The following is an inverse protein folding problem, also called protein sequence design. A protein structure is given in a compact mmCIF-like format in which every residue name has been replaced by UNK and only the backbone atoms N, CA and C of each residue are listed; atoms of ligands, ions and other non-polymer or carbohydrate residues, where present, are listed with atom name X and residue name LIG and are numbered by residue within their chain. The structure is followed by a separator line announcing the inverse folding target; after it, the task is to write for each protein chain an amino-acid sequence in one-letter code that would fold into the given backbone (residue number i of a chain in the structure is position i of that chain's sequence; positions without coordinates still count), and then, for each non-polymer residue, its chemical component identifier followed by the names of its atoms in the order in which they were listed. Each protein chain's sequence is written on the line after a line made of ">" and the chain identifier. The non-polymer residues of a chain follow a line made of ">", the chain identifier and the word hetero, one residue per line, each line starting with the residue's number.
data_IF_474480250488
#
_entry.id   IF_474480250488
#
_cell.length_a   1.000
_cell.length_b   1.000
_cell.length_c   1.000
_cell.angle_alpha   90.00
_cell.angle_beta   90.00
_cell.angle_gamma   90.00
#
_symmetry.space_group_name_H-M   'P 1'
#
loop_
_entity.id
_entity.type
_entity.pdbx_description
1 polymer ?
#
# COMPACT_ATOMS: atom_id res chain seq x y z
N UNK A 1 -6.69 22.71 3.41
CA UNK A 1 -6.31 22.26 5.23
C UNK A 1 -5.47 21.78 4.79
N UNK A 2 -4.48 21.29 5.92
CA UNK A 2 -3.56 19.76 6.09
C UNK A 2 -4.42 18.64 6.78
N UNK A 3 -5.10 18.11 5.98
CA UNK A 3 -6.49 16.96 7.12
C UNK A 3 -5.91 16.61 8.02
N UNK A 4 -4.68 15.49 7.26
CA UNK A 4 -4.15 14.60 7.86
C UNK A 4 -3.21 15.03 9.40
N UNK A 5 -2.26 15.68 9.11
CA UNK A 5 -1.57 16.77 9.82
C UNK A 5 -2.37 17.20 10.74
N UNK A 6 -3.50 17.71 10.49
CA UNK A 6 -4.24 18.66 11.62
C UNK A 6 -4.84 17.33 12.47
N UNK A 7 -4.93 16.10 11.51
CA UNK A 7 -5.56 15.05 12.46
C UNK A 7 -4.77 14.27 14.19
N UNK A 8 -2.86 14.91 13.49
CA UNK A 8 -2.09 14.27 14.24
C UNK A 8 -1.05 13.10 14.02
N UNK A 9 -1.96 12.86 12.42
CA UNK A 9 -1.04 11.66 11.55
C UNK A 9 0.38 12.39 11.15
N UNK A 10 1.07 11.60 11.60
CA UNK A 10 2.42 11.70 10.78
C UNK A 10 3.02 11.08 9.60
N UNK A 11 2.60 9.63 9.69
CA UNK A 11 2.84 8.87 9.21
C UNK A 11 1.64 8.37 8.13
N UNK A 12 2.01 7.70 7.04
CA UNK A 12 1.09 6.77 5.90
C UNK A 12 1.57 5.70 5.37
N UNK A 13 1.10 4.54 5.86
CA UNK A 13 1.61 3.00 5.01
C UNK A 13 1.27 3.05 4.32
N UNK A 14 2.20 2.17 3.37
CA UNK A 14 2.02 1.61 2.01
C UNK A 14 2.63 -0.03 2.50
N UNK A 15 2.06 -1.14 2.30
CA UNK A 15 3.07 -2.46 2.55
C UNK A 15 2.83 -3.29 0.88
N UNK A 16 3.90 -4.00 0.95
CA UNK A 16 4.28 -4.42 0.04
C UNK A 16 5.12 -5.56 0.37
N UNK A 17 4.99 -6.85 -0.38
CA UNK A 17 6.09 -7.76 -0.91
C UNK A 17 8.17 -7.18 -0.74
N UNK A 18 8.79 -7.99 0.16
CA UNK A 18 10.48 -7.24 -0.44
C UNK A 18 10.65 -7.55 -1.10
N UNK A 19 10.57 -8.00 -2.12
CA UNK A 19 10.83 -8.68 -3.79
C UNK A 19 10.46 -7.44 -4.51
N UNK A 20 9.42 -6.65 -3.98
CA UNK A 20 9.26 -5.10 -5.14
C UNK A 20 10.08 -4.28 -4.57
N UNK A 21 11.23 -3.99 -2.91
CA UNK A 21 11.79 -3.02 -2.58
C UNK A 21 12.69 -2.80 -4.01
N UNK A 22 12.97 -3.27 -4.97
CA UNK A 22 14.46 -3.15 -6.16
C UNK A 22 13.59 -1.87 -6.96
N UNK A 23 12.36 -2.15 -7.51
CA UNK A 23 11.48 -1.35 -8.12
C UNK A 23 11.08 -0.19 -7.72
N UNK A 24 10.59 0.04 -6.69
CA UNK A 24 9.88 1.01 -5.82
C UNK A 24 11.40 1.70 -5.80
N UNK A 25 12.31 1.61 -4.87
CA UNK A 25 13.44 2.58 -4.77
C UNK A 25 14.24 3.12 -6.46
N UNK A 26 14.32 1.92 -7.58
CA UNK A 26 14.03 2.84 -8.86
C UNK A 26 13.45 3.74 -9.39
N UNK A 27 12.30 3.60 -9.00
CA UNK A 27 10.93 4.76 -9.48
C UNK A 27 10.90 5.58 -8.72
N UNK A 28 11.37 5.69 -7.52
CA UNK A 28 11.42 6.38 -6.11
C UNK A 28 9.60 6.67 -6.21
N UNK A 29 8.70 5.61 -6.69
CA UNK A 29 7.29 5.83 -6.49
C UNK A 29 6.54 4.86 -6.10
N UNK A 30 5.02 4.84 -5.62
CA UNK A 30 4.21 3.97 -5.47
C UNK A 30 3.32 4.51 -6.65
N UNK A 31 3.71 2.77 -7.80
CA UNK A 31 2.95 3.53 -8.96
C UNK A 31 1.47 2.74 -8.88
N UNK A 32 0.63 3.26 -9.10
CA UNK A 32 -0.75 2.77 -9.32
C UNK A 32 -0.85 2.16 -10.05
N UNK A 33 -2.32 1.30 -10.98
CA UNK A 33 -2.06 0.05 -11.43
C UNK A 33 -1.86 0.53 -13.22
N UNK A 34 -2.63 1.33 -13.55
CA UNK A 34 -2.10 1.98 -15.02
C UNK A 34 -0.88 1.94 -14.77
N UNK A 35 -0.07 2.86 -14.21
CA UNK A 35 1.73 3.06 -14.09
C UNK A 35 2.37 1.91 -14.50
N UNK A 36 1.75 0.62 -13.48
CA UNK A 36 2.46 -0.45 -13.25
C UNK A 36 2.16 -0.92 -14.61
N UNK A 37 1.03 -1.25 -15.47
CA UNK A 37 0.84 -2.10 -16.30
C UNK A 37 1.79 -0.64 -17.72
N UNK A 38 1.93 0.28 -17.62
CA UNK A 38 2.88 1.33 -18.59
C UNK A 38 4.06 1.22 -18.38
N UNK A 39 4.52 0.59 -17.64
CA UNK A 39 5.92 0.26 -17.23
C UNK A 39 6.40 -1.35 -16.97
N UNK A 40 5.15 -1.87 -17.75
CA UNK A 40 5.75 -3.30 -18.01
C UNK A 40 5.72 -3.95 -17.24
N UNK A 41 4.77 -3.80 -16.26
CA UNK A 41 4.47 -5.52 -14.77
C UNK A 41 3.19 -5.87 -15.29
N UNK A 42 3.19 -7.06 -15.84
CA UNK A 42 1.93 -7.80 -16.53
C UNK A 42 1.17 -8.10 -14.64
N UNK A 43 0.10 -8.42 -15.29
CA UNK A 43 -0.93 -8.62 -14.52
C UNK A 43 -1.16 -9.40 -13.26
N UNK A 44 -0.05 -10.64 -13.81
CA UNK A 44 0.58 -11.58 -12.65
C UNK A 44 1.67 -10.83 -11.40
N UNK A 45 1.80 -9.40 -11.30
CA UNK A 45 2.01 -9.16 -10.24
C UNK A 45 0.58 -8.25 -9.37
N UNK A 46 -0.09 -8.53 -10.01
CA UNK A 46 -1.10 -7.29 -8.99
C UNK A 46 -1.75 -8.21 -8.59
N UNK A 47 -2.26 -8.42 -7.48
CA UNK A 47 -2.97 -9.53 -6.66
C UNK A 47 -4.34 -9.30 -7.65
N UNK A 48 -4.68 -10.82 -7.92
CA UNK A 48 -5.97 -10.75 -8.93
C UNK A 48 -7.17 -10.93 -8.23
N UNK A 49 -6.90 -10.62 -7.00
CA UNK A 49 -8.81 -10.37 -6.20
C UNK A 49 -8.57 -8.89 -6.17
N UNK A 50 -7.65 -8.18 -5.56
CA UNK A 50 -7.51 -6.59 -5.51
C UNK A 50 -7.37 -5.47 -6.74
N UNK A 51 -7.13 -6.78 -8.17
CA UNK A 51 -6.94 -5.65 -9.35
C UNK A 51 -8.40 -5.74 -9.65
N UNK A 52 -8.95 -7.24 -9.73
CA UNK A 52 -10.29 -6.70 -10.46
C UNK A 52 -11.23 -6.12 -9.33
N UNK A 53 -11.49 -6.66 -8.41
CA UNK A 53 -11.97 -5.59 -7.29
C UNK A 53 -12.10 -3.85 -7.78
N UNK A 54 -10.61 -3.17 -7.63
CA UNK A 54 -10.43 -2.36 -7.31
C UNK A 54 -10.87 -1.60 -8.90
N UNK A 55 -10.30 -2.08 -9.88
CA UNK A 55 -10.91 -1.60 -11.19
C UNK A 55 -12.08 -1.72 -11.25
N UNK A 56 -13.18 -2.66 -11.15
CA UNK A 56 -14.18 -2.40 -10.82
C UNK A 56 -15.28 -1.87 -10.09
N UNK A 57 -14.72 -1.30 -8.88
CA UNK A 57 -15.32 -0.47 -8.20
C UNK A 57 -14.76 0.99 -8.31
N UNK A 58 -13.94 1.44 -9.46
CA UNK A 58 -13.57 2.65 -9.70
C UNK A 58 -12.04 3.44 -8.86
N UNK A 59 -11.42 2.15 -8.54
CA UNK A 59 -10.11 2.85 -7.43
C UNK A 59 -9.00 2.13 -8.50
N UNK A 60 -8.99 1.88 -9.86
CA UNK A 60 -7.70 1.17 -10.26
C UNK A 60 -6.91 2.14 -10.63
N UNK A 61 -7.10 3.06 -10.67
CA UNK A 61 -6.43 4.06 -10.93
C UNK A 61 -5.47 5.21 -9.21
N UNK A 62 -5.44 4.35 -8.65
CA UNK A 62 -5.17 4.90 -7.54
C UNK A 62 -4.15 4.15 -6.89
N UNK A 63 -2.85 4.64 -6.56
CA UNK A 63 -1.77 4.21 -5.07
C UNK A 63 -2.98 3.84 -3.93
N UNK A 64 -2.31 2.91 -3.31
CA UNK A 64 -3.30 2.67 -1.88
C UNK A 64 -2.52 2.63 -0.80
N UNK A 65 -3.12 3.19 -0.15
CA UNK A 65 -2.32 3.14 1.49
C UNK A 65 -3.31 3.25 2.56
N UNK A 66 -2.34 3.01 3.57
CA UNK A 66 -3.46 3.04 4.78
C UNK A 66 -2.70 3.75 6.04
N UNK A 67 -3.93 4.19 7.06
CA UNK A 67 -3.01 5.20 8.18
C UNK A 67 -3.19 3.60 8.94
N UNK A 68 -3.99 2.65 9.00
CA UNK A 68 -3.82 1.59 9.99
C UNK A 68 -1.99 1.11 9.88
N UNK A 69 -1.65 0.80 11.17
CA UNK A 69 -0.32 0.36 10.90
C UNK A 69 0.35 -0.95 11.40
N UNK A 70 -1.03 -2.17 11.74
CA UNK A 70 -0.90 -3.50 11.53
C UNK A 70 -2.16 -4.22 11.64
N UNK A 71 -2.60 -4.22 9.77
CA UNK A 71 -3.37 -4.26 8.97
C UNK A 71 -3.51 -5.95 9.10
N UNK A 72 -4.66 -6.70 8.88
CA UNK A 72 -5.12 -8.00 8.84
C UNK A 72 -4.36 -9.02 8.04
N UNK A 73 -4.01 -7.98 6.92
CA UNK A 73 -3.35 -8.49 5.66
C UNK A 73 -2.23 -8.55 6.24
N UNK A 74 -1.33 -7.56 6.62
CA UNK A 74 0.03 -8.07 7.10
C UNK A 74 0.31 -8.99 8.21
N UNK A 75 -0.58 -9.21 8.99
CA UNK A 75 -0.46 -10.12 9.99
C UNK A 75 -0.55 -11.59 9.19
N UNK A 76 -1.58 -11.86 8.36
CA UNK A 76 -1.99 -12.98 7.45
C UNK A 76 -0.48 -13.12 6.66
N UNK A 77 0.31 -12.43 5.95
CA UNK A 77 1.71 -12.70 5.06
C UNK A 77 2.37 -12.77 6.07
N UNK A 78 2.03 -12.33 6.79
CA UNK A 78 3.99 -12.30 7.79
C UNK A 78 3.53 -14.04 8.64
N UNK A 79 2.46 -13.86 8.98
CA UNK A 79 2.30 -15.37 9.58
C UNK A 79 2.50 -16.62 9.02
N UNK A 80 2.14 -16.62 7.54
CA UNK A 80 2.46 -17.69 6.78
C UNK A 80 4.08 -17.52 6.34
N UNK A 81 5.45 -16.61 6.52
CA UNK A 81 6.38 -17.08 7.00
C UNK A 81 6.87 -15.73 5.38
N UNK A 82 6.08 -15.24 4.25
CA UNK A 82 6.45 -14.76 3.21
C UNK A 82 7.05 -12.64 3.80
N UNK A 83 8.05 -12.92 3.15
CA UNK A 83 8.70 -11.46 3.59
C UNK A 83 8.23 -9.86 3.01
N UNK A 84 7.65 -9.00 3.70
CA UNK A 84 6.74 -8.16 3.62
C UNK A 84 7.84 -6.84 4.23
N UNK A 85 7.63 -5.71 3.31
CA UNK A 85 8.07 -4.25 4.39
C UNK A 85 6.19 -3.24 4.40
N UNK A 86 6.77 -2.30 4.89
CA UNK A 86 6.18 -1.04 4.80
C UNK A 86 7.30 -0.12 4.68
N UNK A 87 6.22 0.92 3.34
CA UNK A 87 7.30 2.17 3.70
C UNK A 87 6.25 3.01 4.41
N UNK A 88 7.26 3.67 5.06
CA UNK A 88 6.73 4.55 6.19
C UNK A 88 6.81 5.69 5.82
N UNK A 89 5.63 6.60 5.26
CA UNK A 89 5.54 8.25 4.07
C UNK A 89 5.90 9.37 4.98
N UNK A 90 6.06 10.32 5.37
CA UNK A 90 5.84 11.42 5.84
C UNK A 90 4.43 11.89 5.21
N UNK A 91 3.62 12.33 6.49
CA UNK A 91 2.34 13.58 5.93
C UNK A 91 2.37 14.57 4.93
N UNK A 92 3.80 15.23 5.32
CA UNK A 92 4.02 16.17 4.12
C UNK A 92 3.72 15.88 2.53
N UNK A 93 4.04 14.20 2.23
CA UNK A 93 4.11 14.33 0.81
C UNK A 93 2.47 13.53 0.44
N UNK A 94 2.04 13.47 1.51
CA UNK A 94 0.91 12.62 0.94
C UNK A 94 0.38 14.04 1.08
N UNK A 95 -0.20 14.98 1.77
CA UNK A 95 -0.89 16.40 1.65
C UNK A 95 -0.76 16.98 0.53
N UNK A 96 0.85 16.90 -0.11
CA UNK A 96 1.39 17.26 -1.24
C UNK A 96 0.52 17.03 -2.75
N UNK A 97 0.10 15.80 -2.48
CA UNK A 97 -0.54 14.73 -3.56
C UNK A 97 -1.93 14.97 -3.21
N UNK A 98 -2.74 15.13 -4.50
CA UNK A 98 -4.01 14.60 -4.43
C UNK A 98 -4.59 13.51 -4.14
N UNK A 99 -5.42 13.50 -2.84
CA UNK A 99 -5.81 11.94 -2.12
C UNK A 99 -7.02 12.10 -2.02
N UNK A 100 -7.72 10.98 -1.47
CA UNK A 100 -9.14 11.03 -0.98
C UNK A 100 -9.30 9.96 -0.16
N UNK A 101 -10.16 9.58 0.82
CA UNK A 101 -9.98 8.80 1.89
C UNK A 101 -10.94 8.10 2.08
N UNK A 102 -11.08 6.62 2.29
CA UNK A 102 -11.91 5.85 2.46
C UNK A 102 -11.84 4.72 3.76
N UNK A 103 -12.92 4.93 4.07
CA UNK A 103 -13.12 3.78 5.76
C UNK A 103 -13.36 2.64 5.79
N UNK A 104 -13.43 2.65 4.21
CA UNK A 104 -13.21 0.75 3.81
C UNK A 104 -12.38 0.26 3.11
N UNK A 105 -12.36 -1.33 3.56
CA UNK A 105 -11.23 -1.84 2.63
C UNK A 105 -11.91 -2.27 0.93
N UNK A 106 -11.24 -1.22 0.13
CA UNK A 106 -11.70 -1.35 -1.25
C UNK A 106 -12.07 -2.84 -1.71
N UNK A 107 -11.09 -3.53 -1.77
CA UNK A 107 -11.29 -4.76 -2.15
C UNK A 107 -12.15 -5.54 -1.41
N UNK A 108 -12.16 -5.85 -0.04
CA UNK A 108 -13.12 -6.88 0.88
C UNK A 108 -14.40 -6.07 1.14
N UNK A 109 -15.32 -5.23 0.64
CA UNK A 109 -15.99 -4.42 0.81
C UNK A 109 -17.25 -5.15 0.07
N UNK A 110 -18.30 -6.14 1.07
CA UNK A 110 -19.61 -6.40 0.54
C UNK A 110 -21.02 -5.55 -0.25
N UNK A 111 -20.80 -4.28 0.65
CA UNK A 111 -22.09 -3.49 0.65
C UNK A 111 -21.66 -2.56 -0.13
N UNK A 112 -21.90 -2.99 -1.83
CA UNK A 112 -21.71 -2.02 -2.70
C UNK A 112 -23.03 -1.32 -3.39
N UNK A 113 -22.43 0.00 -4.12
CA UNK A 113 -23.44 0.70 -4.64
C UNK A 113 -23.63 -0.37 -6.29
N UNK A 114 -24.55 -0.47 -6.94
CA UNK A 114 -24.67 -0.83 -8.49
C UNK A 114 -25.71 -0.13 -8.49
N UNK A 115 -26.05 0.18 -10.03
CA UNK A 115 -27.28 1.25 -10.27
C UNK A 115 -27.41 1.84 -9.53
N UNK A 116 -29.10 1.66 -9.14
CA UNK A 116 -29.79 2.23 -8.22
C UNK A 116 -30.00 1.33 -7.41
N UNK A 117 -29.34 0.60 -6.65
CA UNK A 117 -29.66 -0.30 -5.32
C UNK A 117 -28.83 0.89 -4.31
N UNK A 118 -28.85 0.42 -3.14
CA UNK A 118 -28.41 1.75 -2.21
C UNK A 118 -27.16 0.76 -1.79
N UNK A 119 -26.06 1.50 -1.71
CA UNK A 119 -24.58 0.58 -1.05
C UNK A 119 -24.99 1.59 0.15
N UNK A 120 -23.47 1.34 0.68
CA UNK A 120 -23.41 1.95 2.17
C UNK A 120 -23.80 3.43 1.70
N UNK A 121 -24.43 4.35 3.28
CA UNK A 121 -25.03 5.23 3.05
C UNK A 121 -23.79 6.50 2.83
N UNK A 122 -23.96 7.57 2.17
CA UNK A 122 -23.31 8.91 2.56
C UNK A 122 -23.12 9.22 3.38
N UNK A 123 -22.44 10.10 3.87
CA UNK A 123 -22.53 11.08 5.25
C UNK A 123 -20.91 11.76 5.27
N UNK A 124 -21.25 13.22 6.16
CA UNK A 124 -19.83 13.65 6.43
C UNK A 124 -18.83 12.40 6.65
N UNK A 125 -19.12 11.61 7.33
CA UNK A 125 -18.07 10.63 8.27
C UNK A 125 -17.53 10.04 7.48
N UNK A 126 -18.36 9.28 6.01
CA UNK A 126 -18.16 7.67 5.12
C UNK A 126 -17.50 8.59 3.95
N UNK A 127 -17.88 9.90 3.54
CA UNK A 127 -18.06 10.71 2.15
C UNK A 127 -19.01 10.50 1.52
N UNK A 128 -19.06 10.68 0.19
CA UNK A 128 -19.99 10.54 -0.99
C UNK A 128 -19.63 9.63 -2.27
N UNK A 129 -20.26 9.04 -3.35
CA UNK A 129 -19.93 8.41 -4.26
C UNK A 129 -19.69 9.69 -5.15
N UNK A 130 -18.64 9.11 -5.95
CA UNK A 130 -18.20 10.05 -7.00
C UNK A 130 -17.42 9.29 -8.44
N UNK A 131 -18.12 10.02 -9.35
CA UNK A 131 -17.43 9.43 -10.79
C UNK A 131 -17.56 7.77 -11.38
N UNK A 132 -18.61 7.01 -11.08
CA UNK A 132 -18.43 5.69 -10.95
C UNK A 132 -18.07 4.63 -9.73
N UNK A 133 -17.80 5.09 -8.37
CA UNK A 133 -17.07 4.88 -7.78
C UNK A 133 -18.24 3.77 -6.66
N UNK A 134 -18.13 2.64 -6.59
CA UNK A 134 -19.14 1.87 -5.83
C UNK A 134 -18.99 2.08 -4.52
N UNK A 135 -18.11 2.63 -3.63
CA UNK A 135 -18.10 2.94 -2.34
C UNK A 135 -17.48 3.94 -2.13
N UNK A 136 -18.27 5.21 -1.02
CA UNK A 136 -18.06 6.38 -1.07
C UNK A 136 -16.69 6.90 -0.09
N UNK A 137 -16.33 7.92 -0.48
CA UNK A 137 -15.11 8.42 -0.47
C UNK A 137 -15.02 10.08 0.37
N UNK A 138 -14.21 10.04 1.67
CA UNK A 138 -14.16 11.52 1.85
C UNK A 138 -12.93 12.30 0.58
N UNK A 139 -13.50 13.27 -0.34
CA UNK A 139 -12.57 13.47 -1.45
C UNK A 139 -12.62 15.25 -0.79
N UNK A 140 -13.24 16.03 -0.32
CA UNK A 140 -13.40 17.50 0.34
C UNK A 140 -12.63 17.66 1.49
N UNK A 141 -11.82 18.51 2.09
CA UNK A 141 -11.11 18.67 3.09
C UNK A 141 -12.21 18.63 4.48
N UNK A 142 -13.66 19.41 4.65
CA UNK A 142 -14.19 18.95 5.39
C UNK A 142 -14.70 17.70 5.76
N UNK A 143 -15.15 16.68 4.38
CA UNK A 143 -15.23 15.27 5.06
C UNK A 143 -14.43 14.40 5.57
N UNK A 144 -12.80 14.56 4.90
CA UNK A 144 -11.79 13.98 5.37
C UNK A 144 -11.41 14.58 6.86
N UNK A 145 -11.19 15.73 7.39
CA UNK A 145 -11.50 16.09 8.61
C UNK A 145 -12.79 15.03 9.27
N UNK A 146 -13.86 15.45 9.03
CA UNK A 146 -15.63 14.62 9.77
C UNK A 146 -14.72 13.09 9.64
N UNK A 147 -14.49 12.13 8.52
CA UNK A 147 -14.07 10.56 8.50
C UNK A 147 -12.45 11.09 9.49
N UNK A 148 -11.98 11.48 9.76
CA UNK A 148 -10.80 11.43 10.50
C UNK A 148 -11.21 11.46 12.22
N UNK A 149 -11.87 12.85 12.59
CA UNK A 149 -12.20 13.00 13.70
C UNK A 149 -13.38 11.64 14.15
N UNK A 150 -14.08 11.21 13.56
CA UNK A 150 -14.73 10.23 13.89
C UNK A 150 -13.97 8.85 14.13
N UNK A 151 -13.53 8.22 13.12
CA UNK A 151 -12.65 7.08 12.76
C UNK A 151 -11.36 7.22 13.02
N UNK A 152 -10.28 7.98 13.35
CA UNK A 152 -8.98 7.74 13.74
C UNK A 152 -8.99 7.07 15.66
N UNK A 153 -9.61 8.13 16.01
CA UNK A 153 -9.84 7.30 17.42
C UNK A 153 -10.64 5.77 17.99
N UNK A 154 -11.29 5.70 16.68
CA UNK A 154 -11.45 3.91 17.54
C UNK A 154 -10.74 2.84 16.34
N UNK A 155 -9.62 3.39 16.00
CA UNK A 155 -9.10 2.52 15.36
C UNK A 155 -9.39 1.54 14.05
N UNK A 156 -10.40 2.23 13.56
CA UNK A 156 -11.47 1.60 12.62
C UNK A 156 -10.07 2.21 11.07
N UNK A 157 -9.89 0.93 9.99
CA UNK A 157 -9.29 1.21 8.94
C UNK A 157 -9.52 2.18 8.24
N UNK A 158 -8.53 3.04 7.47
CA UNK A 158 -8.61 3.71 6.76
C UNK A 158 -7.55 3.70 5.84
N UNK A 159 -8.03 3.82 4.50
CA UNK A 159 -7.28 3.68 3.33
C UNK A 159 -7.58 5.46 2.69
N UNK A 160 -6.36 5.85 2.63
CA UNK A 160 -6.00 6.85 2.00
C UNK A 160 -5.21 6.26 0.28
N UNK A 161 -6.07 7.06 -0.21
CA UNK A 161 -5.95 6.70 -1.69
C UNK A 161 -5.72 8.05 -2.58
N UNK A 162 -4.06 7.84 -3.34
CA UNK A 162 -3.69 8.61 -3.71
C UNK A 162 -3.62 8.30 -5.23
N UNK A 163 -4.56 9.49 -5.91
CA UNK A 163 -5.04 9.45 -7.33
C UNK A 163 -4.04 9.88 -7.98
N UNK A 164 -4.02 8.24 -8.98
CA UNK A 164 -2.16 8.39 -9.62
C UNK A 164 -0.93 7.58 -8.59
N UNK A 165 -0.12 7.96 -8.97
CA UNK A 165 1.12 8.13 -8.41
C UNK A 165 1.75 8.52 -7.55
N UNK A 166 2.03 8.20 -6.00
CA UNK A 166 2.91 8.94 -5.25
C UNK A 166 4.56 8.93 -5.60
N UNK A 167 5.16 10.04 -5.56
CA UNK A 167 6.66 10.10 -5.47
C UNK A 167 6.54 10.10 -3.97
N UNK A 168 7.96 9.34 -4.01
CA UNK A 168 8.43 9.35 -2.38
C UNK A 168 9.53 9.87 -2.13
N UNK A 169 9.18 10.95 -0.73
CA UNK A 169 10.53 11.68 -0.37
C UNK A 169 11.33 10.93 0.29
N UNK A 170 12.66 11.89 -0.03
CA UNK A 170 14.13 11.19 0.51
C UNK A 170 14.16 10.91 1.98
N UNK A 171 13.26 11.23 3.19
CA UNK A 171 13.06 11.37 4.38
C UNK A 171 12.51 9.99 4.91
N UNK A 172 11.81 9.40 4.20
CA UNK A 172 10.90 7.99 4.66
C UNK A 172 11.39 6.84 4.94
N UNK A 173 11.29 6.22 5.52
CA UNK A 173 11.60 4.99 6.56
C UNK A 173 11.31 3.90 5.72
N UNK A 174 11.61 2.74 5.73
CA UNK A 174 11.19 1.23 4.89
C UNK A 174 11.77 0.48 6.60
N UNK A 175 10.31 -0.06 6.71
CA UNK A 175 9.98 -1.08 8.27
C UNK A 175 10.15 -2.47 7.52
N UNK A 176 11.11 -3.14 8.50
CA UNK A 176 11.50 -4.26 8.02
C UNK A 176 10.82 -5.25 9.26
N UNK A 177 10.25 -6.75 9.23
CA UNK A 177 9.86 -7.31 10.03
C UNK A 177 10.94 -8.85 10.62
N UNK A 178 12.06 -8.66 10.89
CA UNK A 178 13.06 -9.71 10.70
C UNK A 178 14.38 -8.43 10.47
N UNK A 179 15.72 -9.27 11.31
CA UNK A 179 17.07 -8.69 10.60
C UNK A 179 17.60 -9.15 9.54
N UNK A 180 16.91 -10.54 9.11
CA UNK A 180 17.33 -10.95 7.40
C UNK A 180 16.57 -10.12 6.45
N UNK A 181 15.12 -9.81 6.40
CA UNK A 181 14.32 -8.20 6.03
C UNK A 181 15.05 -7.48 6.00
N UNK A 182 15.56 -6.74 7.31
CA UNK A 182 16.30 -5.55 7.38
C UNK A 182 17.89 -5.29 6.89
N UNK A 183 18.34 -6.49 6.53
CA UNK A 183 19.39 -6.78 5.73
C UNK A 183 19.39 -6.51 4.39
N UNK A 184 18.57 -7.69 3.86
CA UNK A 184 17.92 -7.43 2.16
C UNK A 184 18.17 -6.00 1.65
N UNK A 185 16.79 -5.26 2.85
CA UNK A 185 16.36 -3.94 2.27
C UNK A 185 17.62 -2.66 3.06
N UNK A 186 18.67 -2.84 3.40
CA UNK A 186 19.66 -2.27 3.51
C UNK A 186 20.35 -2.26 2.24
N UNK A 187 21.03 -3.62 1.91
CA UNK A 187 21.76 -3.88 0.42
C UNK A 187 21.17 -3.15 -0.75
N UNK A 188 19.90 -3.10 -1.03
CA UNK A 188 19.40 -3.14 -2.07
C UNK A 188 18.81 -1.98 -2.33
N UNK A 189 18.76 -0.67 -1.04
CA UNK A 189 18.94 0.91 -1.22
C UNK A 189 20.06 1.30 -1.19
N UNK A 190 20.83 0.71 -0.05
CA UNK A 190 23.07 0.85 -0.74
C UNK A 190 22.92 1.06 -2.15
N UNK A 191 23.21 -0.29 -2.79
CA UNK A 191 23.01 -0.58 -4.19
C UNK A 191 22.64 0.22 -5.42
N UNK A 192 21.24 0.78 -4.68
CA UNK A 192 20.20 1.94 -5.46
C UNK A 192 20.75 3.28 -5.58
N UNK A 193 21.55 3.38 -4.31
CA UNK A 193 21.50 4.85 -3.90
C UNK A 193 20.86 5.71 -3.24
N UNK A 194 19.91 4.92 -3.12
CA UNK A 194 18.80 4.94 -2.35
C UNK A 194 18.76 5.95 -0.53
N UNK A 195 18.57 7.35 -0.44
CA UNK A 195 18.63 7.73 0.65
C UNK A 195 17.57 7.16 2.05
N UNK A 196 16.55 6.37 1.55
CA UNK A 196 15.87 5.96 3.01
C UNK A 196 16.21 5.34 4.40
N UNK A 197 15.49 5.73 5.17
CA UNK A 197 16.07 5.03 6.16
C UNK A 197 15.61 3.36 6.13
N UNK A 198 16.18 2.78 6.81
CA UNK A 198 15.31 1.28 7.34
C UNK A 198 15.61 1.18 8.60
N UNK A 199 14.55 0.75 9.53
CA UNK A 199 14.26 0.13 10.59
C UNK A 199 13.76 -1.01 11.32
N UNK A 200 13.81 -1.82 12.31
CA UNK A 200 13.20 -2.65 12.48
C UNK A 200 12.28 -2.68 12.98
N UNK A 201 11.09 -3.09 13.25
CA UNK A 201 9.75 -2.85 13.38
C UNK A 201 9.35 -4.28 14.19
N UNK A 202 8.26 -4.14 15.17
CA UNK A 202 7.54 -5.66 15.53
C UNK A 202 6.59 -5.26 14.23
N UNK A 203 6.76 -6.93 14.41
CA UNK A 203 5.39 -7.70 13.32
C UNK A 203 4.09 -7.79 14.37
N UNK A 204 2.98 -7.57 13.64
CA UNK A 204 1.64 -7.35 13.89
C UNK A 204 1.11 -8.82 14.44
N UNK A 205 2.27 -9.65 14.52
CA UNK A 205 1.70 -11.17 14.94
C UNK A 205 2.83 -11.85 15.03
N UNK A 206 3.34 -13.27 14.88
CA UNK A 206 4.13 -14.19 14.80
C UNK A 206 4.29 -13.95 13.25
N UNK A 207 5.86 -14.06 13.27
CA UNK A 207 6.30 -14.38 11.75
C UNK A 207 7.83 -15.18 11.70
N UNK A 208 7.44 -16.41 11.40
CA UNK A 208 8.21 -17.34 11.48
C UNK A 208 8.62 -17.71 9.64
N UNK A 209 10.01 -16.70 10.01
CA UNK A 209 10.09 -16.38 8.04
C UNK A 209 10.73 -17.88 7.71
N UNK A 210 9.34 -18.11 6.43
CA UNK A 210 9.61 -19.22 5.61
C UNK A 210 11.18 -19.38 5.19
N UNK A 211 11.83 -20.27 5.34
CA UNK A 211 13.10 -20.88 4.11
C UNK A 211 13.23 -21.17 3.08
N UNK A 212 11.95 -21.21 2.49
CA UNK A 212 11.76 -21.35 1.21
C UNK A 212 10.98 -20.37 0.70
N UNK A 213 10.19 -19.38 1.42
CA UNK A 213 9.74 -18.29 0.98
C UNK A 213 10.40 -17.08 1.11
N UNK A 214 11.68 -17.53 1.90
CA UNK A 214 13.11 -16.08 1.87
C UNK A 214 13.96 -16.57 0.85
N UNK A 215 13.98 -17.56 0.49
CA UNK A 215 14.51 -17.81 -0.48
C UNK A 215 14.42 -17.56 -2.34
N UNK A 216 12.91 -17.24 -2.16
CA UNK A 216 12.55 -17.04 -3.17
C UNK A 216 12.63 -15.98 -3.91
N UNK A 217 12.25 -14.73 -2.23
CA UNK A 217 12.40 -13.88 -2.11
C UNK A 217 13.75 -12.89 -2.84
N UNK A 218 15.03 -13.78 -1.88
CA UNK A 218 16.12 -13.41 -2.15
C UNK A 218 16.60 -13.65 -4.20
N UNK A 219 16.34 -14.72 -4.56
CA UNK A 219 16.59 -15.00 -5.87
C UNK A 219 15.85 -14.07 -6.51
N UNK A 220 14.62 -13.98 -6.66
CA UNK A 220 13.91 -12.57 -7.06
C UNK A 220 14.71 -11.16 -7.29
N UNK A 221 15.21 -10.22 -5.66
CA UNK A 221 15.64 -9.83 -5.45
C UNK A 221 17.08 -9.59 -6.71
N UNK A 222 17.74 -10.52 -6.21
CA UNK A 222 19.23 -10.83 -7.11
C UNK A 222 19.23 -10.77 -8.71
N UNK A 223 18.00 -11.20 -8.98
CA UNK A 223 17.69 -11.56 -10.34
C UNK A 223 17.34 -9.69 -11.00
N UNK A 224 16.25 -9.26 -9.77
CA UNK A 224 16.13 -7.57 -10.04
C UNK A 224 17.10 -6.43 -10.17
N UNK A 225 18.09 -6.66 -9.36
CA UNK A 225 19.40 -6.06 -9.43
C UNK A 225 20.35 -6.72 -10.14
N UNK A 226 20.49 -7.80 -11.02
CA UNK A 226 21.16 -7.76 -12.08
C UNK A 226 20.92 -7.32 -13.39
N UNK A 227 19.61 -7.56 -13.27
CA UNK A 227 18.50 -7.02 -14.71
C UNK A 227 17.29 -5.77 -14.24
N UNK A 228 17.91 -4.21 -14.68
CA UNK A 228 17.23 -3.57 -14.71
C UNK A 228 16.21 -3.50 -15.46
N UNK A 229 15.51 -4.31 -16.39
CA UNK A 229 14.67 -4.18 -17.42
C UNK A 229 14.07 -5.19 -17.15
N UNK A 230 14.32 -6.71 -16.31
CA UNK A 230 13.52 -7.36 -15.48
C UNK A 230 12.61 -6.66 -14.40
N UNK A 231 11.25 -7.04 -14.61
CA UNK A 231 10.07 -7.15 -14.05
C UNK A 231 9.59 -7.71 -13.10
N UNK A 232 10.40 -8.65 -13.34
CA UNK A 232 9.82 -10.09 -12.39
C UNK A 232 8.95 -11.12 -12.99
N UNK A 233 8.83 -12.33 -12.22
CA UNK A 233 7.95 -13.12 -12.76
C UNK A 233 6.70 -13.31 -12.13
N UNK A 234 6.05 -12.16 -11.14
CA UNK A 234 5.12 -12.60 -10.79
C UNK A 234 5.60 -12.88 -9.15
N UNK A 235 6.28 -13.09 -8.61
CA UNK A 235 6.13 -14.29 -7.11
C UNK A 235 4.64 -13.51 -6.32
N UNK A 236 4.18 -14.28 -6.30
CA UNK A 236 2.78 -13.93 -5.17
C UNK A 236 2.59 -15.25 -3.79
N UNK A 237 2.12 -14.83 -2.87
CA UNK A 237 2.19 -15.70 -1.91
C UNK A 237 1.04 -16.57 -2.01
N UNK A 238 -0.09 -15.87 -2.93
CA UNK A 238 -0.83 -17.33 -2.82
C UNK A 238 -0.69 -18.24 -4.28
N UNK A 239 0.47 -18.49 -4.93
CA UNK A 239 1.08 -19.29 -5.87
C UNK A 239 2.15 -19.85 -5.51
N UNK A 240 2.66 -19.68 -4.12
CA UNK A 240 3.53 -20.50 -3.40
C UNK A 240 3.16 -21.41 -2.62
N UNK A 241 2.55 -22.65 -3.60
CA UNK A 241 2.22 -23.90 -2.84
C UNK A 241 3.55 -25.12 -1.99
#
# INVERSE_FOLDING_TARGET
>A
MKALSASGVEFVQHYAPLHYLPFIARSRSILSKPSLDAAGFKSTHLRSMSRGQDVARGFGSYAHMTLDRQPRILKAKLGAGFPHIALSVPVAAIEASPFSLCRFNVAMTRYLKRGKKRGVPESKTNGRYYLGHQIPIARTDADKMSMLAKHLPLGTMIEVLIHGDLKLPDDMTVLCYSDDDLGIARTVLTELRTPWRTELAAPPGEYPRSAIHGKSVDDFIAQAMQDPEWRGNGLEFDRLR
#
